data_IF_057414412314
#
_entry.id   IF_057414412314
#
_cell.length_a   1.000
_cell.length_b   1.000
_cell.length_c   1.000
_cell.angle_alpha   90.00
_cell.angle_beta   90.00
_cell.angle_gamma   90.00
#
_symmetry.space_group_name_H-M   'P 1'
#
loop_
_entity.id
_entity.type
_entity.pdbx_description
1 polymer ?
#
# COMPACT_ATOMS: atom_id res chain seq x y z
N UNK A 1 -8.63 21.33 -20.55
CA UNK A 1 -7.71 22.40 -20.40
C UNK A 1 -7.11 22.91 -19.48
N UNK A 2 -8.13 24.24 -19.07
CA UNK A 2 -8.34 24.89 -17.94
C UNK A 2 -8.28 24.55 -16.70
N UNK A 3 -9.36 23.56 -16.48
CA UNK A 3 -10.19 23.11 -15.76
C UNK A 3 -8.86 21.99 -14.82
N UNK A 4 -8.24 20.90 -15.55
CA UNK A 4 -7.38 20.14 -15.24
C UNK A 4 -5.78 20.74 -14.79
N UNK A 5 -5.87 22.07 -15.17
CA UNK A 5 -4.55 22.86 -14.38
C UNK A 5 -5.15 23.37 -13.41
N UNK A 6 -6.59 24.04 -12.88
CA UNK A 6 -7.07 24.68 -11.44
C UNK A 6 -6.88 23.48 -10.72
N UNK A 7 -7.16 22.29 -11.08
CA UNK A 7 -8.11 21.28 -10.04
C UNK A 7 -5.98 21.09 -9.79
N UNK A 8 -5.16 20.36 -10.33
CA UNK A 8 -3.95 20.67 -10.11
C UNK A 8 -3.52 21.58 -9.25
N UNK A 9 -3.50 22.76 -9.07
CA UNK A 9 -3.25 23.80 -8.77
C UNK A 9 -3.53 23.87 -7.43
N UNK A 10 -4.64 23.37 -7.37
CA UNK A 10 -5.90 23.44 -6.19
C UNK A 10 -4.89 22.35 -5.28
N UNK A 11 -4.82 21.13 -5.37
CA UNK A 11 -4.14 19.98 -4.98
C UNK A 11 -2.46 20.63 -4.45
N UNK A 12 -1.85 21.07 -5.37
CA UNK A 12 -0.20 21.69 -4.43
C UNK A 12 -0.80 22.60 -3.67
N UNK A 13 -1.82 23.49 -3.60
CA UNK A 13 -1.91 24.23 -2.18
C UNK A 13 -2.53 23.56 -1.41
N UNK A 14 -3.74 22.71 -1.47
CA UNK A 14 -3.76 21.95 -0.57
C UNK A 14 -2.69 20.97 0.59
N UNK A 15 -1.60 20.38 -0.53
CA UNK A 15 -0.75 19.38 -0.21
C UNK A 15 0.40 20.23 0.86
N UNK A 16 0.90 21.58 0.27
CA UNK A 16 1.53 22.56 1.25
C UNK A 16 0.44 23.10 2.65
N UNK A 17 -0.91 23.24 2.44
CA UNK A 17 -1.76 23.97 3.78
C UNK A 17 -1.24 22.53 4.60
N UNK A 18 -1.65 21.61 4.17
CA UNK A 18 -1.88 20.64 4.95
C UNK A 18 -0.40 19.80 5.38
N UNK A 19 0.69 19.98 4.94
CA UNK A 19 1.78 18.84 4.87
C UNK A 19 1.59 18.05 4.62
N UNK A 20 0.68 17.29 3.44
CA UNK A 20 0.67 16.43 3.04
C UNK A 20 1.97 15.88 2.21
N UNK A 21 2.68 14.68 1.79
CA UNK A 21 3.12 13.77 1.30
C UNK A 21 3.22 12.92 0.24
N UNK A 22 2.78 13.70 -1.13
CA UNK A 22 3.14 12.42 -2.19
C UNK A 22 4.14 12.15 -2.55
N UNK A 23 3.50 10.86 -3.68
CA UNK A 23 4.93 10.48 -3.97
C UNK A 23 4.93 11.03 -5.76
N UNK A 24 3.68 11.55 -5.71
CA UNK A 24 3.92 12.31 -7.14
C UNK A 24 2.30 12.77 -7.26
N UNK A 25 2.11 13.89 -8.74
CA UNK A 25 0.80 14.23 -8.61
C UNK A 25 0.88 14.40 -10.87
N UNK A 26 0.36 13.52 -11.28
CA UNK A 26 0.29 13.54 -12.29
C UNK A 26 -0.85 13.46 -13.12
N UNK A 27 -0.59 14.26 -14.03
CA UNK A 27 -1.85 14.67 -15.17
C UNK A 27 -1.90 14.17 -16.60
N UNK A 28 -3.34 13.97 -16.48
CA UNK A 28 -3.51 12.78 -17.89
C UNK A 28 -4.64 13.57 -18.75
N UNK A 29 -3.96 13.91 -19.98
CA UNK A 29 -5.13 14.22 -21.32
C UNK A 29 -6.12 12.95 -21.85
N UNK A 30 -5.65 11.93 -21.76
CA UNK A 30 -6.16 10.72 -22.23
C UNK A 30 -5.73 9.72 -21.31
N UNK A 31 -7.10 8.48 -21.72
CA UNK A 31 -7.21 7.73 -21.21
C UNK A 31 -6.19 6.29 -20.98
N UNK A 32 -5.92 5.96 -22.51
CA UNK A 32 -5.08 5.62 -22.63
C UNK A 32 -3.86 5.60 -21.27
N UNK A 33 -3.04 6.81 -21.83
CA UNK A 33 -1.58 7.37 -20.98
C UNK A 33 -2.10 6.98 -19.62
N UNK A 34 -3.19 7.24 -19.16
CA UNK A 34 -3.71 7.23 -17.79
C UNK A 34 -3.24 5.53 -17.22
N UNK A 35 -4.36 4.44 -17.99
CA UNK A 35 -4.17 3.54 -17.83
C UNK A 35 -2.52 2.50 -17.92
N UNK A 36 -1.89 3.36 -18.84
CA UNK A 36 -0.66 2.58 -19.09
C UNK A 36 0.12 3.55 -17.99
N UNK A 37 -0.01 4.45 -17.07
CA UNK A 37 0.39 4.70 -16.40
C UNK A 37 0.97 3.94 -15.00
N UNK A 38 -0.68 3.76 -14.60
CA UNK A 38 -1.19 2.98 -13.29
C UNK A 38 -0.35 1.49 -13.07
N UNK A 39 0.49 1.88 -12.03
CA UNK A 39 1.13 0.94 -11.64
C UNK A 39 0.71 -0.20 -10.35
N UNK A 40 0.68 -2.13 -10.97
CA UNK A 40 -0.14 -2.87 -10.32
C UNK A 40 1.16 -2.77 -8.83
N UNK A 41 0.20 -2.45 -7.47
CA UNK A 41 0.55 -2.41 -6.28
C UNK A 41 1.57 -1.37 -5.99
N UNK A 42 1.53 -0.21 -6.04
CA UNK A 42 2.19 1.00 -5.76
C UNK A 42 1.34 1.38 -4.94
N UNK A 43 1.20 0.96 -3.77
CA UNK A 43 0.37 1.64 -2.88
C UNK A 43 -1.12 2.63 -2.75
N UNK A 44 -1.56 3.20 -1.82
CA UNK A 44 -2.90 4.06 -2.57
C UNK A 44 -2.46 4.97 -3.38
N UNK A 45 -3.86 4.77 -4.49
CA UNK A 45 -3.53 5.68 -5.50
C UNK A 45 -5.22 6.36 -5.07
N UNK A 46 -5.23 7.77 -5.44
CA UNK A 46 -6.40 8.36 -5.35
C UNK A 46 -6.78 9.56 -7.18
N UNK A 47 -7.39 8.79 -7.54
CA UNK A 47 -7.90 9.26 -8.92
C UNK A 47 -9.22 10.41 -8.86
N UNK A 48 -8.87 11.44 -9.28
CA UNK A 48 -9.79 12.48 -9.89
C UNK A 48 -10.19 12.11 -11.28
N UNK A 49 -11.03 11.90 -11.61
CA UNK A 49 -11.55 11.75 -12.93
C UNK A 49 -12.86 12.27 -13.51
N UNK A 50 -13.07 12.74 -14.98
CA UNK A 50 -13.99 13.23 -15.15
C UNK A 50 -14.95 11.98 -16.19
N UNK A 51 -16.63 12.60 -16.17
CA UNK A 51 -16.71 11.47 -16.55
C UNK A 51 -16.85 11.84 -18.39
N UNK A 52 -17.10 13.05 -18.40
CA UNK A 52 -16.77 13.58 -19.92
C UNK A 52 -15.17 13.74 -20.70
N UNK A 53 -14.97 12.82 -21.39
CA UNK A 53 -12.97 12.41 -21.74
C UNK A 53 -13.28 12.99 -23.65
N UNK A 54 -13.53 14.62 -23.86
CA UNK A 54 -13.31 14.82 -25.05
C UNK A 54 -13.83 14.30 -26.00
N UNK A 55 -15.70 14.26 -25.63
CA UNK A 55 -16.79 14.41 -26.77
C UNK A 55 -17.30 12.97 -26.64
N UNK A 56 -16.32 12.19 -25.62
CA UNK A 56 -17.07 10.35 -25.31
C UNK A 56 -18.15 10.24 -24.06
N UNK A 57 -19.01 10.20 -24.12
CA UNK A 57 -20.19 10.29 -23.42
C UNK A 57 -19.57 9.28 -22.31
N UNK A 58 -19.41 9.37 -20.70
CA UNK A 58 -19.60 8.29 -20.16
C UNK A 58 -17.88 7.27 -20.41
N UNK A 59 -16.92 8.14 -20.80
CA UNK A 59 -16.00 6.80 -21.18
C UNK A 59 -15.20 7.20 -19.68
N UNK A 60 -15.50 8.36 -18.96
CA UNK A 60 -14.95 8.55 -17.46
C UNK A 60 -14.94 6.63 -16.77
N UNK A 61 -16.16 6.69 -16.82
CA UNK A 61 -16.80 5.92 -16.21
C UNK A 61 -16.43 4.20 -16.45
N UNK A 62 -16.28 4.17 -17.44
CA UNK A 62 -15.25 2.79 -18.06
C UNK A 62 -13.64 2.88 -18.08
N UNK A 63 -13.03 4.20 -18.06
CA UNK A 63 -11.61 4.13 -17.17
C UNK A 63 -11.62 4.29 -15.76
N UNK A 64 -12.49 4.25 -15.17
CA UNK A 64 -12.88 3.99 -13.55
C UNK A 64 -12.79 2.51 -13.33
N UNK A 65 -14.02 1.78 -14.05
CA UNK A 65 -14.05 0.18 -14.08
C UNK A 65 -12.73 -0.58 -14.46
N UNK A 66 -12.09 0.02 -15.21
CA UNK A 66 -10.52 -0.24 -15.62
C UNK A 66 -9.57 -0.29 -14.80
N UNK A 67 -9.61 1.30 -13.96
CA UNK A 67 -8.53 1.22 -13.01
C UNK A 67 -8.70 0.24 -11.65
N UNK A 68 -10.34 -0.03 -11.49
CA UNK A 68 -10.64 -0.80 -10.05
C UNK A 68 -10.41 -2.25 -10.73
N UNK A 69 -10.08 -2.81 -11.88
CA UNK A 69 -9.86 -4.28 -12.29
C UNK A 69 -8.14 -4.06 -12.35
N UNK A 70 -7.49 -3.03 -12.65
CA UNK A 70 -5.82 -2.80 -12.09
C UNK A 70 -5.48 -2.93 -10.64
N UNK A 71 -5.91 -1.77 -10.09
CA UNK A 71 -5.67 -1.52 -8.38
C UNK A 71 -7.59 -1.55 -8.22
N UNK A 72 -7.77 -2.85 -7.68
CA UNK A 72 -9.36 -2.78 -6.68
C UNK A 72 -9.02 -1.77 -5.67
N UNK A 73 -7.86 -1.44 -4.51
CA UNK A 73 -7.95 -0.46 -3.34
C UNK A 73 -7.81 1.18 -4.07
N UNK A 74 -7.88 1.46 -5.34
CA UNK A 74 -7.87 2.64 -5.91
C UNK A 74 -8.66 3.59 -5.39
N UNK A 75 -8.90 4.70 -4.90
CA UNK A 75 -9.76 6.06 -4.76
C UNK A 75 -10.17 6.82 -5.55
N UNK A 76 -11.23 6.53 -5.95
CA UNK A 76 -11.97 7.73 -7.49
C UNK A 76 -12.61 8.35 -7.13
N UNK A 77 -12.60 9.31 -7.63
CA UNK A 77 -13.55 10.77 -7.20
C UNK A 77 -13.76 11.47 -8.68
N UNK A 78 -15.14 11.46 -8.79
CA UNK A 78 -15.22 12.27 -10.28
C UNK A 78 -15.67 13.24 -10.26
N UNK A 79 -15.00 14.12 -11.14
CA UNK A 79 -14.88 15.70 -11.34
C UNK A 79 -15.80 16.03 -12.39
N UNK A 80 -17.01 16.00 -12.38
CA UNK A 80 -17.79 16.63 -13.55
C UNK A 80 -18.75 17.76 -13.61
N UNK A 81 -19.48 18.10 -15.19
CA UNK A 81 -20.62 19.02 -14.86
C UNK A 81 -21.48 17.85 -15.19
N UNK A 82 -21.66 16.94 -15.30
CA UNK A 82 -22.55 16.31 -16.26
C UNK A 82 -23.09 15.02 -14.41
N UNK A 83 -23.83 15.32 -13.62
CA UNK A 83 -24.21 15.15 -12.52
C UNK A 83 -24.95 13.97 -12.26
N UNK A 84 -26.16 14.04 -13.72
CA UNK A 84 -27.05 13.28 -13.84
C UNK A 84 -25.92 11.59 -13.61
N UNK A 85 -25.28 11.36 -14.46
CA UNK A 85 -24.58 10.42 -14.67
C UNK A 85 -24.09 9.02 -13.09
N UNK A 86 -24.69 10.44 -12.32
CA UNK A 86 -23.75 9.37 -11.06
C UNK A 86 -24.59 8.01 -10.83
N UNK A 87 -26.10 7.86 -10.91
CA UNK A 87 -26.54 6.49 -10.60
C UNK A 87 -25.73 5.81 -12.01
N UNK A 88 -25.24 5.64 -12.74
CA UNK A 88 -24.54 5.05 -13.99
C UNK A 88 -23.17 4.38 -12.82
N UNK A 89 -22.74 5.11 -12.12
CA UNK A 89 -21.47 4.92 -11.51
C UNK A 89 -21.99 3.47 -10.68
N UNK A 90 -22.91 3.48 -10.12
CA UNK A 90 -23.25 2.18 -9.18
C UNK A 90 -23.57 0.96 -10.62
N UNK A 91 -24.03 1.71 -11.61
CA UNK A 91 -24.18 0.33 -12.67
C UNK A 91 -22.71 -0.37 -13.07
N UNK A 92 -21.59 0.28 -13.28
CA UNK A 92 -20.40 0.31 -13.46
C UNK A 92 -19.50 -0.09 -12.47
N UNK A 93 -20.35 -0.59 -11.36
CA UNK A 93 -19.57 -0.91 -10.15
C UNK A 93 -18.19 0.21 -9.99
N UNK A 94 -18.32 0.96 -9.98
CA UNK A 94 -17.22 1.48 -9.72
C UNK A 94 -16.36 2.14 -8.27
N UNK A 95 -17.51 1.82 -7.61
CA UNK A 95 -17.28 1.96 -5.85
C UNK A 95 -17.01 3.63 -5.86
N UNK A 96 -16.97 4.52 -6.55
CA UNK A 96 -16.05 6.13 -5.89
C UNK A 96 -16.65 6.32 -4.66
N UNK A 97 -15.64 7.23 -4.22
CA UNK A 97 -15.76 7.80 -3.32
C UNK A 97 -16.30 8.96 -3.27
N UNK A 98 -15.76 10.35 -4.01
CA UNK A 98 -17.04 10.73 -4.18
C UNK A 98 -17.35 11.33 -5.55
N UNK A 99 -17.91 12.42 -5.58
CA UNK A 99 -18.79 12.72 -6.58
C UNK A 99 -18.81 14.40 -6.38
N UNK A 100 -18.07 15.52 -6.98
CA UNK A 100 -18.02 16.53 -6.73
C UNK A 100 -18.40 17.38 -8.39
N UNK A 101 -19.41 18.04 -8.68
CA UNK A 101 -19.93 18.40 -9.32
C UNK A 101 -18.70 19.70 -9.77
N UNK A 102 -18.62 20.24 -11.01
CA UNK A 102 -17.71 21.41 -11.22
C UNK A 102 -18.34 22.86 -10.91
N UNK A 103 -19.94 22.75 -10.92
CA UNK A 103 -20.64 23.87 -11.26
C UNK A 103 -21.29 24.35 -9.25
N UNK A 104 -20.19 23.59 -8.25
CA UNK A 104 -20.41 24.04 -7.07
C UNK A 104 -20.07 25.58 -7.12
N UNK A 105 -20.35 26.04 -6.00
CA UNK A 105 -19.73 27.39 -5.31
C UNK A 105 -18.15 27.09 -4.92
N UNK A 106 -17.39 28.04 -5.33
CA UNK A 106 -15.84 27.75 -5.27
C UNK A 106 -15.08 27.08 -4.26
N UNK A 107 -16.03 27.39 -2.78
CA UNK A 107 -15.65 27.41 -1.67
C UNK A 107 -16.24 25.82 -0.86
N UNK A 108 -17.24 25.36 -1.79
CA UNK A 108 -17.97 24.22 -1.36
C UNK A 108 -16.79 22.73 -2.47
N UNK A 109 -16.68 23.24 -3.69
CA UNK A 109 -16.21 22.54 -4.43
C UNK A 109 -14.17 22.13 -4.03
N UNK A 110 -13.75 23.29 -3.48
CA UNK A 110 -12.32 23.09 -2.40
C UNK A 110 -12.29 22.34 -1.25
N UNK A 111 -13.71 22.45 -0.41
CA UNK A 111 -13.72 22.10 0.74
C UNK A 111 -13.84 20.26 -0.02
N UNK A 112 -14.91 19.58 -0.74
CA UNK A 112 -15.10 18.16 -1.54
C UNK A 112 -13.41 18.34 -1.77
N UNK A 113 -12.92 18.71 -2.47
CA UNK A 113 -11.28 18.48 -2.66
C UNK A 113 -10.47 17.89 -1.78
N UNK A 114 -10.15 18.83 -0.99
CA UNK A 114 -9.64 18.64 0.43
C UNK A 114 -10.03 17.61 0.99
N UNK A 115 -11.22 17.37 1.40
CA UNK A 115 -12.09 16.05 2.12
C UNK A 115 -11.25 15.25 1.59
N UNK A 116 -11.47 14.98 0.17
CA UNK A 116 -11.30 13.66 -0.30
C UNK A 116 -9.39 13.35 -0.32
N UNK A 117 -8.42 14.59 -0.55
CA UNK A 117 -7.44 14.47 -0.52
C UNK A 117 -6.86 13.75 0.94
N UNK A 118 -7.56 14.61 2.05
CA UNK A 118 -7.43 14.21 3.50
C UNK A 118 -7.68 12.64 4.19
N UNK A 119 -8.71 12.52 3.25
CA UNK A 119 -9.27 10.83 3.54
C UNK A 119 -8.52 9.84 2.70
N UNK A 120 -8.22 10.17 1.47
CA UNK A 120 -6.99 9.61 1.09
C UNK A 120 -5.61 9.29 2.02
N UNK A 121 -4.82 10.14 2.30
CA UNK A 121 -3.95 10.31 3.26
C UNK A 121 -4.04 9.63 4.71
N UNK A 122 -5.65 9.79 5.08
CA UNK A 122 -5.66 9.14 6.42
C UNK A 122 -5.76 7.57 6.09
N UNK A 123 -6.59 7.07 5.27
CA UNK A 123 -6.25 5.34 4.84
C UNK A 123 -4.83 5.00 4.42
N UNK A 124 -4.11 6.20 3.98
CA UNK A 124 -3.37 5.43 3.37
C UNK A 124 -2.63 5.05 4.62
N UNK A 125 -1.85 6.16 5.62
CA UNK A 125 -1.62 6.31 6.84
C UNK A 125 -2.26 5.07 7.71
N UNK A 126 -3.27 5.08 8.01
CA UNK A 126 -4.27 3.68 8.76
C UNK A 126 -3.05 2.29 8.07
N UNK A 127 -3.55 2.35 6.95
CA UNK A 127 -2.94 0.89 6.17
C UNK A 127 -1.51 0.89 6.27
N UNK A 128 -0.77 2.21 6.52
CA UNK A 128 0.63 1.85 6.87
C UNK A 128 1.38 1.62 8.16
N UNK A 129 0.16 2.20 9.09
CA UNK A 129 0.05 2.16 10.52
C UNK A 129 -0.15 0.24 10.59
N UNK A 130 -0.90 0.06 10.41
CA UNK A 130 -1.52 -1.49 10.64
C UNK A 130 -0.47 -2.19 9.83
N UNK A 131 -0.01 -1.45 8.43
CA UNK A 131 1.13 -2.60 7.61
C UNK A 131 2.58 -2.56 8.41
N UNK A 132 2.84 -1.98 9.21
CA UNK A 132 4.40 -1.37 10.12
C UNK A 132 4.57 -2.37 11.01
N UNK A 133 5.35 -2.81 11.38
CA UNK A 133 6.10 -3.39 12.21
C UNK A 133 6.79 -2.80 13.21
N UNK A 134 5.83 -2.45 14.62
CA UNK A 134 6.46 -1.89 15.86
C UNK A 134 6.86 -2.70 17.02
N UNK A 135 8.30 -2.56 17.54
CA UNK A 135 8.99 -3.08 18.70
C UNK A 135 9.17 -1.98 19.42
N UNK A 136 8.76 -2.26 20.63
CA UNK A 136 9.01 -1.03 21.91
C UNK A 136 9.98 -1.95 23.03
N UNK A 137 10.95 -1.24 23.63
CA UNK A 137 11.49 -1.68 24.99
C UNK A 137 11.83 -1.03 25.59
N UNK A 138 12.00 -1.24 26.87
CA UNK A 138 13.30 0.17 27.73
C UNK A 138 14.01 0.42 26.91
N UNK A 139 14.55 0.18 25.62
CA UNK A 139 16.19 0.31 25.13
C UNK A 139 16.13 0.22 24.21
N UNK A 140 15.01 0.27 23.23
CA UNK A 140 15.08 0.59 21.59
C UNK A 140 13.34 0.73 21.47
N UNK A 141 13.43 1.74 20.18
CA UNK A 141 11.96 1.65 19.58
C UNK A 141 12.06 1.79 18.27
N UNK A 142 11.68 0.59 17.45
CA UNK A 142 11.78 0.27 16.40
C UNK A 142 10.67 0.29 15.55
N UNK A 143 10.43 1.25 14.11
CA UNK A 143 9.54 1.45 13.30
C UNK A 143 9.95 1.03 11.93
N UNK A 144 9.26 -0.04 11.22
CA UNK A 144 9.62 -0.65 10.16
C UNK A 144 8.40 -0.96 9.00
N UNK A 145 8.28 -0.63 7.86
CA UNK A 145 7.25 -1.08 7.14
C UNK A 145 7.51 -2.77 6.75
N UNK A 146 6.42 -3.67 8.06
CA UNK A 146 6.74 -5.19 8.05
C UNK A 146 6.71 -5.77 6.31
N UNK A 147 6.15 -5.27 5.26
CA UNK A 147 6.32 -6.16 4.01
C UNK A 147 8.00 -5.40 3.36
N UNK A 148 8.78 -4.85 3.80
CA UNK A 148 10.01 -4.71 3.71
C UNK A 148 11.42 -5.40 4.49
N UNK A 149 10.72 -6.18 5.32
CA UNK A 149 11.08 -6.49 6.34
C UNK A 149 11.14 -8.06 5.89
N UNK A 150 12.28 -8.91 5.44
CA UNK A 150 12.99 -10.22 5.48
C UNK A 150 12.67 -11.01 6.50
N UNK A 151 13.57 -11.00 7.03
CA UNK A 151 13.95 -11.86 8.33
C UNK A 151 14.44 -10.76 9.51
N UNK A 152 14.14 -11.07 10.97
CA UNK A 152 15.26 -11.22 12.40
C UNK A 152 16.19 -12.55 12.75
N UNK A 153 17.37 -11.81 12.92
CA UNK A 153 18.31 -13.10 13.74
C UNK A 153 18.91 -12.61 15.07
N UNK A 154 19.40 -13.77 15.75
CA UNK A 154 19.89 -13.21 17.04
C UNK A 154 21.31 -12.45 16.51
N UNK A 155 21.60 -12.00 17.60
CA UNK A 155 23.11 -11.18 17.11
C UNK A 155 23.86 -12.29 18.04
N UNK A 156 25.55 -12.15 18.09
CA UNK A 156 26.40 -12.62 18.29
C UNK A 156 26.80 -11.81 20.19
N UNK A 157 25.94 -10.60 20.24
CA UNK A 157 26.15 -9.77 21.46
C UNK A 157 24.62 -10.18 22.32
N UNK A 158 24.89 -10.61 23.33
CA UNK A 158 23.28 -10.53 24.01
C UNK A 158 22.32 -9.54 24.14
N UNK A 159 21.31 -9.84 24.05
CA UNK A 159 20.07 -9.39 24.35
C UNK A 159 20.07 -8.23 22.97
N UNK A 160 20.56 -9.03 21.93
CA UNK A 160 20.49 -7.90 20.86
C UNK A 160 20.10 -9.04 19.34
N UNK A 161 19.39 -8.48 18.72
CA UNK A 161 18.97 -8.56 17.11
C UNK A 161 19.62 -7.86 15.75
N UNK A 162 19.43 -8.32 15.01
CA UNK A 162 19.62 -7.85 13.42
C UNK A 162 18.53 -8.03 12.64
N UNK A 163 17.70 -7.58 12.76
CA UNK A 163 16.56 -6.65 11.65
C UNK A 163 17.34 -6.86 9.94
N UNK A 164 16.77 -7.43 8.87
CA UNK A 164 17.10 -7.38 7.50
C UNK A 164 15.69 -7.06 6.85
N UNK A 165 15.92 -6.13 5.93
CA UNK A 165 14.76 -5.70 5.54
C UNK A 165 15.01 -5.65 3.80
N UNK A 166 14.56 -5.11 2.70
CA UNK A 166 15.12 -5.38 1.32
C UNK A 166 15.96 -4.39 0.97
N UNK A 167 16.32 -3.15 1.56
CA UNK A 167 17.83 -2.18 1.42
C UNK A 167 18.42 -2.30 2.58
N UNK A 168 18.22 -2.00 3.77
CA UNK A 168 19.28 -2.24 5.10
C UNK A 168 19.20 -3.40 6.00
N UNK A 169 20.43 -3.40 6.94
CA UNK A 169 20.14 -3.65 8.09
C UNK A 169 20.54 -3.00 9.22
N UNK A 170 19.49 -3.50 10.38
CA UNK A 170 19.74 -2.63 11.62
C UNK A 170 19.53 -3.30 12.73
N UNK A 171 20.46 -2.93 13.82
CA UNK A 171 20.46 -3.72 15.00
C UNK A 171 19.92 -3.52 16.44
N UNK A 172 19.17 -4.07 16.79
CA UNK A 172 18.63 -3.02 18.11
C UNK A 172 18.86 -4.31 19.48
N UNK A 173 18.84 -3.41 20.74
CA UNK A 173 18.48 -4.44 21.80
C UNK A 173 17.00 -5.01 21.77
N UNK A 174 17.05 -6.10 22.03
CA UNK A 174 15.80 -7.36 22.08
C UNK A 174 16.30 -8.40 22.14
N UNK A 175 14.97 -9.71 22.28
CA UNK A 175 14.75 -11.06 22.09
C UNK A 175 13.75 -11.46 21.03
N UNK A 176 14.00 -12.05 19.82
CA UNK A 176 13.09 -12.81 19.15
C UNK A 176 11.86 -13.44 19.76
N UNK A 177 12.12 -13.87 21.21
CA UNK A 177 10.50 -14.13 22.16
C UNK A 177 9.70 -12.76 22.20
N UNK A 178 10.51 -11.53 22.29
CA UNK A 178 9.58 -10.87 22.97
C UNK A 178 9.26 -9.26 21.77
N UNK A 179 9.95 -10.35 20.39
CA UNK A 179 9.44 -9.55 19.22
C UNK A 179 8.18 -10.00 18.70
N UNK A 180 8.54 -11.83 18.97
CA UNK A 180 7.11 -12.82 18.54
C UNK A 180 5.79 -11.89 19.50
N UNK A 181 5.69 -11.85 20.87
CA UNK A 181 4.72 -11.13 21.61
C UNK A 181 3.67 -10.17 20.99
N UNK A 182 5.17 -9.11 20.49
CA UNK A 182 4.61 -8.10 20.08
C UNK A 182 3.83 -7.48 18.37
N UNK A 183 4.50 -8.60 17.74
CA UNK A 183 4.00 -9.01 16.39
C UNK A 183 4.26 -10.56 16.12
N UNK A 184 3.06 -10.86 15.77
CA UNK A 184 2.64 -12.57 15.43
C UNK A 184 2.67 -12.39 14.38
N UNK A 185 2.45 -11.55 12.87
CA UNK A 185 3.08 -12.07 11.85
C UNK A 185 4.17 -12.82 11.31
N UNK A 186 5.10 -12.28 12.47
CA UNK A 186 6.59 -13.39 12.01
C UNK A 186 6.42 -14.73 12.20
N UNK A 187 7.05 -15.51 11.46
CA UNK A 187 6.91 -17.06 11.99
C UNK A 187 8.76 -17.54 12.20
N UNK A 188 8.73 -18.31 13.26
CA UNK A 188 9.95 -18.54 14.14
C UNK A 188 10.17 -19.88 13.33
N UNK A 189 11.40 -19.90 12.42
CA UNK A 189 11.68 -20.89 11.75
C UNK A 189 12.65 -22.12 12.28
N UNK A 190 13.69 -20.83 13.08
CA UNK A 190 14.79 -21.62 14.00
C UNK A 190 14.64 -20.89 15.50
N UNK A 191 15.28 -21.65 16.30
CA UNK A 191 15.83 -20.91 17.29
C UNK A 191 16.65 -19.13 17.42
N UNK A 192 17.13 -19.63 16.76
CA UNK A 192 17.90 -17.85 15.82
C UNK A 192 17.24 -16.50 15.18
N UNK A 193 15.92 -17.47 14.23
CA UNK A 193 15.34 -16.90 13.18
C UNK A 193 14.16 -16.50 13.17
N UNK A 194 13.43 -15.33 13.30
CA UNK A 194 12.07 -14.93 12.47
C UNK A 194 12.16 -14.80 11.38
N UNK A 195 11.49 -15.22 10.83
CA UNK A 195 11.38 -14.71 8.95
C UNK A 195 9.83 -13.89 8.56
N UNK A 196 9.60 -12.89 7.93
CA UNK A 196 8.40 -12.17 6.85
C UNK A 196 7.88 -13.89 6.24
N UNK A 197 7.22 -14.15 6.30
CA UNK A 197 6.68 -15.43 5.40
C UNK A 197 6.37 -14.72 4.10
N UNK A 198 5.51 -13.87 4.14
CA UNK A 198 5.28 -13.18 2.66
C UNK A 198 6.45 -12.87 1.99
N UNK A 199 7.83 -12.63 2.65
CA UNK A 199 9.06 -12.27 1.28
C UNK A 199 9.74 -13.46 1.12
N UNK A 200 9.10 -14.97 1.73
CA UNK A 200 10.16 -15.75 1.01
C UNK A 200 10.00 -16.24 0.13
N UNK A 201 10.80 -16.53 -0.99
CA UNK A 201 10.67 -17.08 -2.64
C UNK A 201 10.83 -17.80 -2.55
N UNK A 202 11.74 -19.22 -2.29
CA UNK A 202 11.92 -20.48 -2.26
C UNK A 202 12.14 -20.97 -0.43
N UNK A 203 11.45 -22.17 -0.55
CA UNK A 203 11.86 -23.13 0.43
C UNK A 203 13.14 -24.34 -0.05
N UNK A 204 13.67 -24.58 0.53
CA UNK A 204 14.56 -25.94 -0.18
C UNK A 204 14.64 -26.72 1.21
N UNK A 205 13.76 -28.22 0.81
CA UNK A 205 13.51 -28.64 1.93
C UNK A 205 14.32 -29.75 2.66
N UNK A 206 15.44 -30.02 1.33
CA UNK A 206 16.11 -30.69 1.71
C UNK A 206 17.86 -30.45 2.63
N UNK A 207 17.96 -28.91 2.06
CA UNK A 207 18.45 -27.91 2.88
C UNK A 207 17.91 -27.44 4.07
N UNK A 208 16.95 -27.16 4.24
CA UNK A 208 15.93 -27.05 5.55
C UNK A 208 16.44 -25.55 4.94
N UNK A 209 16.21 -24.66 4.15
CA UNK A 209 16.55 -23.46 3.99
C UNK A 209 15.81 -22.56 3.18
N UNK A 210 15.06 -21.49 4.02
CA UNK A 210 14.23 -20.50 3.11
C UNK A 210 15.22 -19.40 2.29
N UNK A 211 14.76 -18.91 1.32
CA UNK A 211 15.19 -17.50 0.22
C UNK A 211 14.73 -16.55 0.52
N UNK A 212 15.36 -15.29 0.48
CA UNK A 212 15.06 -14.40 -0.10
C UNK A 212 14.98 -13.72 -1.60
N UNK A 213 14.51 -12.88 -2.37
CA UNK A 213 14.84 -12.12 -3.12
C UNK A 213 15.79 -11.86 -3.72
N UNK A 214 16.95 -11.24 -2.58
CA UNK A 214 18.03 -10.45 -2.28
C UNK A 214 18.82 -11.18 -1.99
N UNK A 215 18.95 -12.58 -2.25
CA UNK A 215 19.63 -13.77 -1.77
C UNK A 215 20.42 -14.17 -1.06
N UNK A 216 19.70 -13.37 0.30
CA UNK A 216 19.86 -13.64 1.58
C UNK A 216 18.94 -15.05 2.16
N UNK A 217 19.07 -15.94 3.08
CA UNK A 217 18.71 -17.15 3.76
C UNK A 217 18.37 -17.40 4.74
N UNK A 218 17.61 -17.92 5.58
CA UNK A 218 17.77 -18.70 6.83
C UNK A 218 17.43 -20.31 7.03
N UNK A 219 17.82 -20.51 7.99
CA UNK A 219 18.01 -22.08 8.10
C UNK A 219 16.62 -22.39 9.16
N UNK A 220 16.10 -23.70 8.46
CA UNK A 220 14.46 -24.32 8.80
C UNK A 220 15.19 -25.13 10.22
N UNK A 221 15.02 -24.90 11.69
CA UNK A 221 14.64 -26.08 12.53
C UNK A 221 13.92 -27.72 11.83
N UNK A 222 14.05 -28.48 11.92
CA UNK A 222 13.44 -29.75 11.33
C UNK A 222 12.46 -29.79 11.89
N UNK A 223 12.28 -29.69 13.31
CA UNK A 223 10.77 -29.70 14.33
C UNK A 223 9.51 -28.36 13.37
N UNK A 224 10.20 -27.38 12.93
CA UNK A 224 9.30 -26.22 12.22
C UNK A 224 9.12 -26.15 10.83
N UNK A 225 9.51 -27.54 10.14
CA UNK A 225 9.46 -27.55 8.72
C UNK A 225 8.22 -27.46 8.12
N UNK A 226 7.32 -28.38 8.44
CA UNK A 226 5.58 -28.11 8.65
C UNK A 226 5.21 -27.07 8.75
N UNK A 227 5.47 -26.54 9.79
CA UNK A 227 5.06 -25.31 10.07
C UNK A 227 5.00 -23.86 8.98
N UNK A 228 6.38 -23.72 8.72
CA UNK A 228 6.74 -22.93 7.37
C UNK A 228 6.20 -23.24 6.16
N UNK A 229 6.10 -24.77 5.89
CA UNK A 229 5.46 -24.78 4.27
C UNK A 229 4.11 -24.52 4.77
N UNK A 230 3.23 -24.85 5.42
CA UNK A 230 1.58 -24.91 5.79
C UNK A 230 1.74 -23.08 5.58
N UNK A 231 2.04 -22.58 6.67
CA UNK A 231 2.54 -21.29 6.28
C UNK A 231 2.52 -20.21 4.99
N UNK A 232 3.13 -20.66 4.35
CA UNK A 232 4.00 -20.06 3.62
C UNK A 232 2.68 -20.51 2.16
N UNK A 233 2.14 -22.15 2.10
CA UNK A 233 0.97 -22.32 1.24
C UNK A 233 -0.54 -22.23 1.21
N UNK A 234 -0.82 -21.34 3.01
CA UNK A 234 -1.73 -20.88 2.93
C UNK A 234 -1.74 -18.90 2.67
N UNK A 235 -0.64 -18.52 2.44
CA UNK A 235 -1.08 -17.57 1.94
C UNK A 235 -0.39 -17.06 0.60
N UNK A 236 -0.22 -18.45 -0.33
CA UNK A 236 -0.29 -18.04 -1.60
C UNK A 236 -1.73 -18.67 -2.13
N UNK A 237 -2.49 -19.48 -0.98
CA UNK A 237 -3.72 -19.46 -2.13
C UNK A 237 -4.70 -18.52 -1.09
N UNK A 238 -4.36 -17.57 -0.21
CA UNK A 238 -5.53 -16.74 0.14
C UNK A 238 -5.74 -15.34 -1.06
N UNK A 239 -4.33 -15.34 -1.97
CA UNK A 239 -3.82 -14.24 -2.57
C UNK A 239 -4.70 -14.22 -4.08
N UNK A 240 -5.72 -15.25 -3.98
CA UNK A 240 -6.63 -15.83 -5.34
C UNK A 240 -7.49 -15.38 -5.56
#
# INVERSE_FOLDING_TARGET
>A
MIQQRYLEKLIKELEVKHQLLFQGLDCFGRSHQLLSAIKKNCGQQLFFLDIEIKNEDKKGLEVARQIRQINPDAMIVFVTTHSEFMPLAFQYQVSALDYIDKELPHTEFVQRVETALLYAVRQNSETIAESAFYFTSRYAQVQVPFNDILYIETSSRAHRVNLYTKKERMQFTGTLTDILKQESRFLQCHRSFLINPRNVVRVDKIERVVYFRNGSSCLIARSKMNSVLTTIENLHRGDN
#
